data_IF_342057373582
#
_entry.id   IF_342057373582
#
_cell.length_a   1.000
_cell.length_b   1.000
_cell.length_c   1.000
_cell.angle_alpha   90.00
_cell.angle_beta   90.00
_cell.angle_gamma   90.00
#
_symmetry.space_group_name_H-M   'P 1'
#
loop_
_entity.id
_entity.type
_entity.pdbx_description
1 polymer ?
#
# COMPACT_ATOMS: atom_id res chain seq x y z
N UNK A 1 5.46 42.61 -36.18
CA UNK A 1 4.57 41.87 -35.27
C UNK A 1 4.71 39.84 -35.83
N UNK A 2 5.11 39.29 -35.28
CA UNK A 2 5.78 38.15 -34.68
C UNK A 2 6.42 37.77 -33.22
N UNK A 3 5.75 37.55 -32.41
CA UNK A 3 5.99 37.58 -31.01
C UNK A 3 5.48 35.64 -31.43
N UNK A 4 6.90 35.24 -30.78
CA UNK A 4 7.10 33.57 -30.48
C UNK A 4 6.59 33.37 -29.19
N UNK A 5 6.06 32.08 -29.24
CA UNK A 5 5.74 31.80 -27.71
C UNK A 5 6.81 31.37 -26.79
N UNK A 6 6.65 31.11 -25.39
CA UNK A 6 7.36 30.94 -24.41
C UNK A 6 6.94 29.25 -24.50
N UNK A 7 7.53 28.80 -24.75
CA UNK A 7 7.20 27.13 -24.00
C UNK A 7 8.24 27.35 -22.51
N UNK A 8 7.64 27.81 -21.89
CA UNK A 8 7.58 27.13 -20.31
C UNK A 8 8.12 26.11 -20.10
N UNK A 9 9.42 25.73 -20.52
CA UNK A 9 10.25 24.28 -19.93
C UNK A 9 10.20 24.52 -18.48
N UNK A 10 9.85 23.35 -17.80
CA UNK A 10 9.49 23.44 -16.16
C UNK A 10 11.10 22.62 -16.26
N UNK A 11 11.62 22.87 -15.48
CA UNK A 11 13.39 22.66 -15.49
C UNK A 11 12.82 21.99 -13.62
N UNK A 12 12.44 21.26 -13.57
CA UNK A 12 12.95 20.72 -12.13
C UNK A 12 14.43 20.38 -11.81
N UNK A 13 14.57 21.51 -11.20
CA UNK A 13 15.68 21.94 -10.46
C UNK A 13 15.41 20.84 -8.88
N UNK A 14 16.16 19.69 -9.23
CA UNK A 14 16.88 18.98 -8.45
C UNK A 14 17.89 19.96 -7.59
N UNK A 15 17.35 20.41 -6.54
CA UNK A 15 18.44 21.46 -5.59
C UNK A 15 19.11 20.06 -4.80
N UNK A 16 20.95 20.27 -4.75
CA UNK A 16 21.39 19.30 -4.48
C UNK A 16 21.42 19.15 -3.17
N UNK A 17 21.00 17.37 -3.04
CA UNK A 17 21.37 16.72 -2.10
C UNK A 17 22.37 16.55 -1.16
N UNK A 18 22.86 17.15 -0.27
CA UNK A 18 23.70 16.91 0.46
C UNK A 18 23.73 15.87 0.98
N UNK A 19 24.48 15.07 1.00
CA UNK A 19 24.68 13.63 1.92
C UNK A 19 24.14 13.31 2.98
N UNK A 20 23.70 12.76 3.69
CA UNK A 20 23.28 12.33 5.23
C UNK A 20 24.55 11.39 5.37
N UNK A 21 25.57 11.01 6.14
CA UNK A 21 26.34 9.78 6.69
C UNK A 21 26.12 9.49 7.65
N UNK A 22 26.14 8.41 8.75
CA UNK A 22 25.77 8.42 9.84
C UNK A 22 26.82 7.97 10.73
N UNK A 23 27.13 8.25 12.01
CA UNK A 23 28.68 7.80 12.83
C UNK A 23 27.42 6.06 13.03
N UNK A 24 28.52 5.60 12.95
CA UNK A 24 27.96 3.67 13.02
C UNK A 24 28.54 3.67 13.98
N UNK A 25 27.38 3.30 15.09
CA UNK A 25 27.34 2.40 16.41
C UNK A 25 27.28 1.02 15.15
N UNK A 26 28.12 0.46 15.80
CA UNK A 26 28.33 -0.75 15.01
C UNK A 26 26.70 -2.00 14.78
N UNK A 27 26.75 -2.92 14.15
CA UNK A 27 25.25 -3.85 14.40
C UNK A 27 25.27 -4.37 15.60
N UNK A 28 24.35 -4.04 16.33
CA UNK A 28 24.28 -4.32 17.55
C UNK A 28 23.42 -5.77 17.53
N UNK A 29 23.54 -7.07 18.45
CA UNK A 29 22.91 -7.69 18.46
C UNK A 29 22.06 -7.95 19.82
N UNK A 30 20.80 -8.53 19.73
CA UNK A 30 19.50 -8.28 20.63
C UNK A 30 18.74 -9.88 20.14
N UNK A 31 18.08 -9.66 20.96
CA UNK A 31 17.38 -10.80 21.28
C UNK A 31 15.94 -10.42 21.57
N UNK A 32 14.80 -10.89 20.72
CA UNK A 32 13.34 -10.53 20.68
C UNK A 32 12.85 -10.96 22.28
N UNK A 33 11.59 -10.48 22.72
CA UNK A 33 10.66 -11.19 24.07
C UNK A 33 10.84 -12.54 24.30
N UNK A 34 10.42 -12.90 23.01
CA UNK A 34 10.43 -14.96 23.19
C UNK A 34 11.97 -15.34 22.72
N UNK A 35 13.08 -14.89 22.71
CA UNK A 35 14.43 -15.60 23.38
C UNK A 35 15.15 -15.55 21.50
N UNK A 36 14.38 -15.09 19.98
CA UNK A 36 15.37 -15.20 19.64
C UNK A 36 16.37 -13.91 19.11
N UNK A 37 17.16 -14.19 18.59
CA UNK A 37 18.20 -13.36 18.05
C UNK A 37 17.76 -12.43 16.82
N UNK A 38 18.22 -11.22 17.09
CA UNK A 38 18.03 -10.30 15.73
C UNK A 38 19.21 -9.52 15.63
N UNK A 39 19.44 -8.83 14.75
CA UNK A 39 20.84 -7.69 14.52
C UNK A 39 19.59 -6.30 14.38
N UNK A 40 20.47 -5.33 14.97
CA UNK A 40 19.88 -3.76 14.60
C UNK A 40 20.64 -2.84 14.42
N UNK A 41 21.22 -1.74 13.34
CA UNK A 41 21.73 -0.85 13.47
C UNK A 41 21.05 0.74 13.57
N UNK A 42 21.26 1.44 14.57
CA UNK A 42 20.63 2.80 14.31
C UNK A 42 21.22 4.00 14.56
N UNK A 43 21.93 4.41 13.24
CA UNK A 43 20.83 5.53 12.69
C UNK A 43 21.58 7.14 13.77
N UNK A 44 22.56 7.74 13.89
CA UNK A 44 22.85 8.66 14.74
C UNK A 44 23.22 9.58 13.53
N UNK A 45 22.14 10.74 13.44
CA UNK A 45 22.23 11.31 12.64
C UNK A 45 23.51 12.81 12.49
N UNK A 46 24.60 12.35 11.54
CA UNK A 46 25.79 13.20 11.36
C UNK A 46 25.51 13.35 10.23
N UNK A 47 26.37 14.75 9.76
CA UNK A 47 26.64 15.84 8.36
C UNK A 47 28.11 14.86 7.77
N UNK A 48 27.65 14.43 6.50
CA UNK A 48 28.76 13.47 5.78
C UNK A 48 28.73 14.15 3.83
N UNK A 49 30.20 13.85 3.72
CA UNK A 49 29.97 14.60 2.39
C UNK A 49 30.42 13.39 1.18
N UNK A 50 29.65 11.86 1.78
CA UNK A 50 29.91 10.91 0.92
C UNK A 50 28.39 10.51 0.82
N UNK A 51 27.91 10.25 -0.53
CA UNK A 51 26.46 9.62 -1.21
C UNK A 51 26.84 8.21 -1.02
N UNK A 52 26.31 7.43 -0.60
CA UNK A 52 26.28 5.98 -0.74
C UNK A 52 25.41 5.37 -1.75
N UNK A 53 26.17 4.57 -2.23
CA UNK A 53 25.03 3.97 -3.55
C UNK A 53 23.76 3.25 -3.29
N UNK A 54 23.15 3.55 -4.17
CA UNK A 54 21.61 2.64 -4.05
C UNK A 54 21.51 1.45 -3.86
N UNK A 55 21.06 0.85 -2.76
CA UNK A 55 20.57 -0.13 -3.05
C UNK A 55 19.39 -1.69 -3.48
N UNK A 56 20.52 -2.63 -3.77
CA UNK A 56 19.74 -3.62 -4.56
C UNK A 56 18.63 -4.52 -4.17
N UNK A 57 17.22 -4.98 -4.40
CA UNK A 57 16.35 -5.73 -4.07
C UNK A 57 15.85 -6.54 -5.16
N UNK A 58 15.55 -7.86 -4.82
CA UNK A 58 14.81 -8.61 -6.29
C UNK A 58 13.31 -8.25 -6.49
N UNK A 59 12.65 -7.73 -5.59
CA UNK A 59 11.12 -8.03 -5.56
C UNK A 59 10.05 -6.92 -4.21
N UNK A 60 9.15 -6.57 -5.06
CA UNK A 60 8.16 -6.16 -3.81
C UNK A 60 7.27 -7.77 -3.06
N UNK A 61 8.42 -8.32 -2.54
CA UNK A 61 7.89 -9.79 -2.07
C UNK A 61 6.73 -9.61 -1.79
N UNK A 62 5.71 -9.02 -0.29
CA UNK A 62 4.29 -9.00 0.26
C UNK A 62 4.14 -7.21 0.66
N UNK A 63 2.82 -7.52 1.14
CA UNK A 63 2.06 -6.55 1.60
C UNK A 63 1.44 -6.81 3.05
N UNK A 64 1.89 -6.25 3.52
CA UNK A 64 1.57 -6.72 5.48
C UNK A 64 0.87 -5.77 6.09
N UNK A 65 0.00 -5.81 6.71
CA UNK A 65 -1.38 -5.04 7.49
C UNK A 65 -1.33 -5.08 8.76
N UNK A 66 -2.09 -4.40 9.70
CA UNK A 66 -2.29 -4.82 10.89
C UNK A 66 -4.04 -5.18 10.91
N UNK A 67 -4.49 -6.45 11.74
CA UNK A 67 -6.27 -6.61 11.88
C UNK A 67 -5.91 -6.82 13.15
N UNK A 68 -7.26 -6.48 13.50
CA UNK A 68 -7.72 -6.80 15.05
C UNK A 68 -8.49 -7.95 14.60
N UNK A 69 -8.31 -8.95 15.99
CA UNK A 69 -8.79 -10.49 15.94
C UNK A 69 -9.98 -10.71 15.51
N UNK A 70 -10.91 -10.06 15.36
CA UNK A 70 -12.22 -10.29 15.22
C UNK A 70 -12.40 -10.26 13.62
N UNK A 71 -11.61 -9.03 13.32
CA UNK A 71 -11.68 -8.66 11.15
C UNK A 71 -10.81 -9.65 10.73
N UNK A 72 -9.73 -10.88 11.43
CA UNK A 72 -9.45 -11.37 10.56
C UNK A 72 -9.87 -12.75 9.52
N UNK A 73 -10.74 -12.86 9.81
CA UNK A 73 -12.17 -13.88 9.36
C UNK A 73 -12.48 -12.97 8.23
N UNK A 74 -13.33 -12.32 8.46
CA UNK A 74 -14.21 -11.21 7.66
C UNK A 74 -12.97 -10.87 6.37
N UNK A 75 -11.90 -10.51 6.79
CA UNK A 75 -10.55 -9.60 5.80
C UNK A 75 -10.02 -10.90 4.90
N UNK A 76 -9.87 -12.10 5.61
CA UNK A 76 -9.72 -13.05 4.92
C UNK A 76 -11.08 -13.75 4.02
N UNK A 77 -12.15 -13.31 4.24
CA UNK A 77 -13.14 -14.03 3.08
C UNK A 77 -13.17 -13.50 2.20
N UNK A 78 -13.06 -11.80 2.64
CA UNK A 78 -13.23 -10.79 1.21
C UNK A 78 -11.85 -11.36 0.17
N UNK A 79 -10.52 -11.41 1.12
CA UNK A 79 -9.33 -11.65 -0.05
C UNK A 79 -9.78 -12.49 -0.92
N UNK A 80 -10.19 -13.84 -0.37
CA UNK A 80 -10.16 -15.13 -1.16
C UNK A 80 -11.34 -14.99 -2.13
N UNK A 81 -12.93 -14.69 -1.33
CA UNK A 81 -13.74 -14.80 -2.36
C UNK A 81 -14.50 -13.83 -3.15
N UNK A 82 -13.70 -12.47 -3.25
CA UNK A 82 -13.93 -11.49 -3.93
C UNK A 82 -12.87 -11.41 -4.72
N UNK A 83 -11.26 -10.81 -4.06
CA UNK A 83 -10.09 -10.74 -5.05
C UNK A 83 -9.50 -11.97 -5.21
N UNK A 84 -10.11 -13.38 -4.68
CA UNK A 84 -9.60 -14.55 -6.07
C UNK A 84 -7.99 -15.02 -5.27
N UNK A 85 -7.75 -14.51 -3.63
CA UNK A 85 -6.49 -15.34 -3.22
C UNK A 85 -6.98 -16.54 -2.54
N UNK A 86 -5.74 -17.12 -2.44
CA UNK A 86 -5.70 -18.72 -1.74
C UNK A 86 -4.76 -18.32 -0.51
N UNK A 87 -5.78 -18.66 0.60
CA UNK A 87 -4.86 -18.51 2.14
C UNK A 87 -3.75 -19.79 2.22
N UNK A 88 -2.76 -18.90 2.60
CA UNK A 88 -1.80 -20.08 2.56
C UNK A 88 -1.74 -20.94 3.78
N UNK A 89 -1.31 -21.84 3.73
CA UNK A 89 -1.43 -23.28 5.06
C UNK A 89 -0.05 -22.74 5.74
N UNK A 90 0.67 -22.24 5.70
CA UNK A 90 1.69 -22.55 6.10
C UNK A 90 2.18 -21.28 7.25
N UNK A 91 1.44 -20.69 8.49
CA UNK A 91 1.50 -19.90 9.31
C UNK A 91 2.43 -20.84 10.55
N UNK A 92 3.29 -20.37 11.04
CA UNK A 92 4.78 -20.88 11.93
C UNK A 92 3.52 -21.07 13.23
N UNK A 93 3.45 -22.13 13.64
CA UNK A 93 2.72 -22.53 14.80
C UNK A 93 3.09 -22.34 16.03
N UNK A 94 4.35 -21.56 16.21
CA UNK A 94 4.14 -20.88 17.56
C UNK A 94 4.47 -19.63 17.83
N UNK A 95 3.85 -18.65 17.31
CA UNK A 95 3.79 -17.44 16.86
C UNK A 95 2.73 -17.13 17.95
N UNK A 96 2.32 -15.67 18.92
CA UNK A 96 1.55 -15.97 19.92
C UNK A 96 0.14 -15.23 19.98
N UNK A 97 0.53 -14.93 18.14
CA UNK A 97 -0.78 -13.88 18.19
C UNK A 97 -1.30 -14.36 16.64
N UNK A 98 -2.54 -13.91 16.45
CA UNK A 98 -3.40 -14.60 15.07
C UNK A 98 -2.77 -13.51 13.55
N UNK A 99 -2.93 -14.23 12.68
CA UNK A 99 -2.64 -13.94 11.36
C UNK A 99 -3.03 -15.03 10.10
N UNK A 100 -2.67 -14.33 9.06
CA UNK A 100 -3.40 -14.69 7.58
C UNK A 100 -2.02 -14.80 6.59
N UNK A 101 -2.07 -15.72 5.77
CA UNK A 101 -0.64 -15.05 4.64
C UNK A 101 -2.31 -15.74 3.67
N UNK A 102 -1.81 -14.59 2.24
CA UNK A 102 -2.62 -14.95 0.99
C UNK A 102 -1.73 -15.29 -0.17
N UNK A 103 -2.19 -15.63 -0.90
CA UNK A 103 -1.17 -15.24 -2.72
C UNK A 103 -2.73 -15.19 -3.23
N UNK A 104 -2.31 -14.33 -4.24
CA UNK A 104 -2.96 -14.28 -5.29
C UNK A 104 -2.20 -15.43 -6.69
N UNK A 105 -2.53 -15.61 -7.95
CA UNK A 105 -2.23 -16.29 -9.04
C UNK A 105 -1.29 -14.99 -9.82
N UNK A 106 -1.28 -13.39 -9.58
CA UNK A 106 -0.64 -12.93 -10.06
C UNK A 106 0.81 -12.82 -9.31
N UNK A 107 0.29 -14.09 -8.49
CA UNK A 107 2.34 -14.00 -7.67
C UNK A 107 2.17 -12.88 -6.32
N UNK A 108 1.41 -11.75 -6.14
CA UNK A 108 1.28 -11.01 -5.22
C UNK A 108 0.70 -11.72 -3.85
N UNK A 109 1.63 -12.01 -2.84
CA UNK A 109 1.09 -11.92 -0.98
C UNK A 109 0.96 -10.97 -0.46
N UNK A 110 -0.01 -11.04 0.66
CA UNK A 110 -1.10 -10.19 1.39
C UNK A 110 -0.60 -11.21 2.64
N UNK A 111 -0.09 -10.27 4.01
CA UNK A 111 -0.58 -10.92 5.05
C UNK A 111 -1.75 -10.37 6.54
N UNK A 112 -2.17 -10.66 6.87
CA UNK A 112 -2.58 -9.88 8.02
C UNK A 112 -2.00 -10.47 9.66
N UNK A 113 -1.19 -9.61 10.08
CA UNK A 113 -1.26 -9.97 11.57
C UNK A 113 -1.93 -9.10 12.49
N UNK A 114 -2.32 -9.91 13.92
CA UNK A 114 -2.68 -9.35 14.63
C UNK A 114 -2.18 -8.01 15.52
N UNK A 115 -3.21 -7.09 15.67
CA UNK A 115 -2.46 -5.51 15.80
C UNK A 115 -1.79 -5.88 17.30
N UNK A 116 -1.11 -5.42 17.46
CA UNK A 116 -0.09 -4.85 18.72
C UNK A 116 -0.09 -3.55 19.07
N UNK A 117 -1.15 -3.28 20.30
CA UNK A 117 -1.32 -1.71 20.99
C UNK A 117 -0.54 -0.85 21.06
N UNK A 118 0.77 -1.62 21.52
CA UNK A 118 2.25 -0.84 21.08
C UNK A 118 2.84 -0.52 19.88
N UNK A 119 2.56 -0.78 18.85
CA UNK A 119 2.47 -0.86 17.72
C UNK A 119 1.54 0.06 17.11
N UNK A 120 1.93 1.64 16.56
CA UNK A 120 0.86 2.72 16.22
C UNK A 120 0.45 2.22 14.33
N UNK A 121 -0.96 1.92 14.70
CA UNK A 121 -1.57 2.17 13.30
C UNK A 121 -1.13 3.70 12.90
N UNK A 122 -1.15 3.60 12.04
CA UNK A 122 -0.91 4.88 10.75
C UNK A 122 -2.39 5.03 10.87
N UNK A 123 -2.94 6.07 10.80
CA UNK A 123 -4.24 6.16 10.80
C UNK A 123 -4.61 6.03 9.42
N UNK A 124 -5.38 5.50 8.48
CA UNK A 124 -5.98 4.93 7.28
C UNK A 124 -6.56 6.11 7.16
N UNK A 125 -5.94 7.80 7.34
CA UNK A 125 -6.66 8.95 7.26
C UNK A 125 -7.24 9.04 8.31
N UNK A 126 -8.36 7.80 9.23
CA UNK A 126 -9.46 7.63 9.54
C UNK A 126 -9.22 8.89 10.69
N UNK A 127 -10.20 10.08 10.67
CA UNK A 127 -10.41 10.62 12.04
C UNK A 127 -11.63 10.15 13.02
N UNK A 128 -10.84 8.84 13.15
CA UNK A 128 -12.27 8.20 14.07
C UNK A 128 -13.65 7.45 13.75
N UNK A 129 -13.66 7.86 12.72
CA UNK A 129 -14.73 7.56 12.34
C UNK A 129 -14.97 6.30 11.21
N UNK A 130 -15.90 5.35 11.10
CA UNK A 130 -16.03 4.33 10.24
C UNK A 130 -15.94 4.83 8.84
N UNK A 131 -15.31 3.98 8.08
CA UNK A 131 -14.94 3.82 6.66
C UNK A 131 -16.03 4.19 5.76
N UNK A 132 -17.11 3.77 6.20
CA UNK A 132 -18.29 3.41 5.40
C UNK A 132 -18.83 5.05 5.15
N UNK A 133 -18.72 5.62 6.15
CA UNK A 133 -19.22 7.41 6.70
C UNK A 133 -18.57 8.05 5.78
N UNK A 134 -17.37 7.45 4.92
CA UNK A 134 -16.38 8.83 3.75
C UNK A 134 -17.16 8.66 2.63
N UNK A 135 -17.63 7.73 1.79
CA UNK A 135 -18.87 7.91 0.75
C UNK A 135 -20.02 9.06 0.86
N UNK A 136 -20.30 8.72 1.55
CA UNK A 136 -21.14 9.74 2.50
C UNK A 136 -21.05 11.36 2.26
N UNK A 137 -19.45 12.20 2.96
CA UNK A 137 -19.18 12.70 3.49
C UNK A 137 -18.80 14.02 2.59
N UNK A 138 -18.66 13.48 1.42
CA UNK A 138 -17.83 14.61 0.22
C UNK A 138 -18.48 14.27 -1.17
N UNK A 139 -18.59 15.33 -1.60
CA UNK A 139 -18.65 15.40 -3.16
C UNK A 139 -18.16 14.43 -3.98
N UNK A 140 -17.04 14.79 -3.48
CA UNK A 140 -15.28 14.37 -4.26
C UNK A 140 -14.56 13.82 -3.19
N UNK A 141 -13.96 12.31 -2.98
CA UNK A 141 -13.56 11.62 -2.29
C UNK A 141 -11.85 11.52 -2.20
N UNK A 142 -11.52 12.97 -2.42
CA UNK A 142 -10.20 12.79 -2.73
C UNK A 142 -8.93 12.22 -1.86
N UNK A 143 -9.82 12.15 -0.79
CA UNK A 143 -9.04 10.86 0.33
C UNK A 143 -8.60 9.64 -0.12
N UNK A 144 -9.39 8.63 -0.76
CA UNK A 144 -8.70 7.44 -1.83
C UNK A 144 -7.94 7.66 -2.53
N UNK A 145 -7.63 8.83 -3.60
CA UNK A 145 -7.33 8.84 -4.53
C UNK A 145 -5.93 10.16 -4.17
N UNK A 146 -5.56 10.35 -2.80
CA UNK A 146 -4.21 10.88 -2.30
C UNK A 146 -3.91 10.29 -0.78
N UNK A 147 -4.46 8.95 -0.53
CA UNK A 147 -4.32 8.57 0.44
C UNK A 147 -3.60 7.28 0.25
N UNK A 148 -3.25 6.28 1.31
CA UNK A 148 -2.81 5.30 1.13
C UNK A 148 -3.75 4.35 1.08
N UNK A 149 -3.16 3.32 -0.10
CA UNK A 149 -4.05 2.46 -1.13
C UNK A 149 -2.53 1.17 -1.92
N UNK A 150 -3.19 0.04 -1.95
CA UNK A 150 -2.25 -0.64 -2.92
C UNK A 150 -2.82 -0.77 -4.32
N UNK A 151 -2.27 -0.67 -5.57
CA UNK A 151 -2.92 -0.94 -6.37
C UNK A 151 -2.63 -1.92 -7.25
N UNK A 152 -4.03 -2.31 -7.51
CA UNK A 152 -4.32 -3.70 -8.42
C UNK A 152 -4.19 -3.01 -10.12
N UNK A 153 -4.02 -4.05 -11.00
CA UNK A 153 -4.40 -4.20 -12.49
C UNK A 153 -5.43 -4.81 -12.78
N UNK A 154 -6.35 -4.50 -13.96
CA UNK A 154 -6.60 -5.39 -14.43
C UNK A 154 -7.20 -4.71 -15.86
N UNK A 155 -7.06 -5.48 -17.10
CA UNK A 155 -7.51 -5.50 -18.14
C UNK A 155 -9.48 -4.83 -18.55
N UNK A 156 -10.32 -5.56 -17.50
CA UNK A 156 -11.46 -5.35 -17.41
C UNK A 156 -12.10 -4.80 -16.26
N UNK A 157 -11.87 -3.08 -16.27
CA UNK A 157 -12.77 -2.20 -15.31
C UNK A 157 -13.90 -2.13 -14.96
N UNK A 158 -14.68 -2.67 -15.96
CA UNK A 158 -16.41 -2.80 -16.19
C UNK A 158 -16.42 -4.31 -15.73
N UNK A 159 -16.04 -5.30 -15.76
CA UNK A 159 -16.15 -6.73 -15.61
C UNK A 159 -15.93 -6.26 -13.47
N UNK A 160 -14.51 -6.36 -13.46
CA UNK A 160 -14.39 -5.84 -12.37
C UNK A 160 -15.26 -4.72 -11.01
N UNK A 161 -16.18 -3.75 -11.63
CA UNK A 161 -16.84 -3.32 -11.14
C UNK A 161 -18.53 -4.09 -10.93
N UNK A 162 -18.37 -4.49 -12.24
CA UNK A 162 -19.87 -5.33 -12.03
C UNK A 162 -19.53 -6.27 -11.14
N UNK A 163 -18.45 -7.39 -10.43
CA UNK A 163 -18.17 -7.84 -9.34
C UNK A 163 -18.32 -7.28 -7.81
N UNK A 164 -17.79 -6.63 -7.57
CA UNK A 164 -18.15 -5.27 -6.81
C UNK A 164 -19.86 -5.22 -6.36
N UNK A 165 -19.77 -4.93 -7.15
CA UNK A 165 -21.72 -4.79 -6.98
C UNK A 165 -22.52 -5.94 -6.99
N UNK A 166 -22.48 -6.77 -7.44
CA UNK A 166 -22.49 -8.58 -7.24
C UNK A 166 -22.40 -9.12 -5.47
N UNK A 167 -20.99 -8.46 -5.38
CA UNK A 167 -20.44 -8.81 -4.25
C UNK A 167 -20.67 -7.69 -2.58
N UNK A 168 -21.87 -6.38 -2.93
CA UNK A 168 -22.27 -5.67 -2.56
C UNK A 168 -21.51 -4.64 -1.95
N UNK A 169 -20.42 -4.42 -2.44
CA UNK A 169 -19.03 -3.59 -2.30
C UNK A 169 -19.58 -1.96 -2.96
N UNK A 170 -19.21 -1.01 -2.15
CA UNK A 170 -19.05 -0.08 -2.76
C UNK A 170 -17.69 0.28 -3.21
N UNK A 171 -18.07 1.16 -4.25
CA UNK A 171 -16.70 1.76 -4.91
C UNK A 171 -17.01 3.04 -5.84
N UNK A 172 -16.18 3.72 -5.89
CA UNK A 172 -16.02 5.01 -6.59
C UNK A 172 -15.01 4.86 -8.09
N UNK A 173 -15.24 5.30 -9.25
CA UNK A 173 -14.99 5.33 -10.22
C UNK A 173 -13.73 6.59 -10.76
N UNK A 174 -13.31 6.86 -11.21
CA UNK A 174 -12.46 8.02 -11.90
C UNK A 174 -11.48 7.86 -13.18
N UNK A 175 -12.18 8.62 -14.29
CA UNK A 175 -11.28 8.51 -15.32
C UNK A 175 -9.95 9.37 -15.44
N UNK A 176 -8.84 9.15 -15.83
CA UNK A 176 -7.96 9.87 -15.43
C UNK A 176 -7.51 11.02 -16.70
N UNK A 177 -7.57 12.04 -16.47
CA UNK A 177 -7.75 13.52 -17.69
C UNK A 177 -7.08 13.01 -18.77
N UNK A 178 -7.22 13.15 -19.88
CA UNK A 178 -6.37 13.09 -21.04
C UNK A 178 -5.94 11.78 -21.16
N UNK A 179 -6.34 10.78 -20.44
CA UNK A 179 -5.87 9.17 -20.94
C UNK A 179 -6.82 7.98 -20.80
N UNK A 180 -6.68 7.72 -21.28
CA UNK A 180 -7.38 5.82 -21.66
C UNK A 180 -7.61 5.16 -20.28
N UNK A 181 -7.26 5.65 -19.23
CA UNK A 181 -6.51 4.82 -17.94
C UNK A 181 -7.98 5.31 -17.17
N UNK A 182 -8.85 4.89 -16.79
CA UNK A 182 -9.47 4.96 -14.81
C UNK A 182 -9.02 3.92 -13.91
N UNK A 183 -9.49 4.50 -13.25
CA UNK A 183 -8.83 3.97 -11.92
C UNK A 183 -10.16 3.93 -11.02
N UNK A 184 -10.32 2.84 -10.09
CA UNK A 184 -11.61 2.28 -9.39
C UNK A 184 -10.96 2.07 -8.18
N UNK A 185 -11.56 2.68 -6.86
CA UNK A 185 -11.35 2.48 -5.58
C UNK A 185 -12.62 2.12 -4.41
N UNK A 186 -11.81 0.92 -3.59
CA UNK A 186 -12.94 0.68 -2.76
C UNK A 186 -12.18 0.79 -1.18
N UNK A 187 -13.15 -0.04 -0.63
CA UNK A 187 -12.20 -0.79 0.66
C UNK A 187 -12.42 -1.96 1.39
N UNK A 188 -11.52 -2.70 2.03
CA UNK A 188 -11.37 -3.95 2.59
C UNK A 188 -12.45 -4.01 3.87
N UNK A 189 -12.62 -4.92 4.59
CA UNK A 189 -13.09 -4.73 5.49
C UNK A 189 -12.96 -4.19 6.81
N UNK A 190 -11.35 -3.99 6.15
CA UNK A 190 -10.37 -3.26 7.75
C UNK A 190 -10.92 -2.00 7.20
N UNK A 191 -10.71 -1.28 6.30
CA UNK A 191 -10.84 -0.03 5.82
C UNK A 191 -9.81 0.33 5.15
N UNK A 192 -9.21 -0.84 4.50
CA UNK A 192 -7.88 -0.68 3.75
C UNK A 192 -8.34 -0.04 2.00
N UNK A 193 -7.75 1.00 1.84
CA UNK A 193 -8.45 1.40 0.39
C UNK A 193 -7.61 0.97 -0.81
N UNK A 194 -8.16 -0.38 -1.35
CA UNK A 194 -8.00 -0.58 -2.55
C UNK A 194 -8.10 0.21 -3.95
N UNK A 195 -7.11 0.68 -4.89
CA UNK A 195 -7.56 1.05 -5.72
C UNK A 195 -7.10 -0.20 -6.84
N UNK A 196 -7.95 -0.07 -8.33
CA UNK A 196 -7.75 -1.30 -9.39
C UNK A 196 -7.82 -0.17 -10.42
N UNK A 197 -7.26 -0.31 -11.32
CA UNK A 197 -6.87 0.51 -13.02
C UNK A 197 -6.54 -0.30 -13.94
N UNK A 198 -7.06 -0.30 -15.13
CA UNK A 198 -6.42 -0.64 -16.40
C UNK A 198 -5.15 0.35 -16.93
N UNK A 199 -4.41 0.28 -16.07
CA UNK A 199 -2.78 0.88 -16.50
C UNK A 199 -2.37 0.62 -17.67
N UNK A 200 -2.24 -0.82 -18.36
CA UNK A 200 -1.61 -1.26 -19.94
C UNK A 200 -2.28 -0.46 -20.61
N UNK A 201 -3.95 0.00 -20.88
CA UNK A 201 -4.62 0.75 -21.56
C UNK A 201 -3.76 2.18 -21.66
N UNK A 202 -3.08 2.86 -21.58
CA UNK A 202 -2.86 3.95 -21.43
C UNK A 202 -1.22 3.39 -22.07
N UNK A 203 -0.88 2.16 -22.29
CA UNK A 203 0.64 1.98 -22.85
C UNK A 203 0.97 1.51 -24.76
N UNK A 204 -0.82 1.85 -24.88
CA UNK A 204 -0.84 2.11 -26.50
C UNK A 204 -0.48 3.43 -26.84
N UNK A 205 0.80 3.86 -26.78
CA UNK A 205 1.42 4.97 -27.51
C UNK A 205 3.05 4.90 -27.56
#
# INVERSE_FOLDING_TARGET
ATQSGLESKLCVCVRGREAFRMAMEGTVSRVTEYGEPFSSFRAVAERSAVTPAPLCFQSLNHLAWPVTKEMLGPVVDFYCEVLGFELMPDRPAKWPFVGAWMRHASGMMIHFAEEDASVPRVPLATDGKPWHNRYAARPEPWFERRGRHIALETDDIDGFAKGLQAHGIDYDIFPIPGKAVTQLFFFDPDGNTVEVGNYSAGSVG
#
